data_IF_508798056464
#
_entry.id   IF_508798056464
#
_cell.length_a   1.000
_cell.length_b   1.000
_cell.length_c   1.000
_cell.angle_alpha   90.00
_cell.angle_beta   90.00
_cell.angle_gamma   90.00
#
_symmetry.space_group_name_H-M   'P 1'
#
loop_
_entity.id
_entity.type
_entity.pdbx_description
1 polymer ?
#
# COMPACT_ATOMS: atom_id res chain seq x y z
N UNK A 1 -5.88 8.32 16.72
CA UNK A 1 -4.81 8.20 16.00
C UNK A 1 -3.84 7.15 16.18
N UNK A 2 -3.92 6.45 14.95
CA UNK A 2 -3.23 4.44 15.69
C UNK A 2 -1.97 4.96 15.55
N UNK A 3 -1.59 4.26 16.70
CA UNK A 3 0.44 4.51 16.54
C UNK A 3 0.66 3.03 15.97
N UNK A 4 1.35 2.72 14.69
CA UNK A 4 1.87 1.70 14.64
C UNK A 4 2.81 1.13 15.38
N UNK A 5 3.82 0.33 15.80
CA UNK A 5 4.71 -0.66 16.78
C UNK A 5 6.02 -0.55 16.27
N UNK A 6 6.87 -0.47 17.02
CA UNK A 6 8.21 -0.36 16.34
C UNK A 6 8.50 -1.85 15.17
N UNK A 7 7.93 -2.76 15.12
CA UNK A 7 7.86 -3.64 14.56
C UNK A 7 7.38 -3.80 13.37
N UNK A 8 6.26 -2.98 13.52
CA UNK A 8 5.37 -2.94 12.10
C UNK A 8 5.79 -1.85 10.98
N UNK A 9 6.42 -1.06 11.90
CA UNK A 9 7.19 -0.02 11.18
C UNK A 9 8.56 -0.06 10.45
N UNK A 10 9.53 -1.03 11.16
CA UNK A 10 10.33 -1.98 10.58
C UNK A 10 10.13 -2.68 9.52
N UNK A 11 9.26 -3.36 9.45
CA UNK A 11 8.38 -3.90 8.53
C UNK A 11 7.88 -3.63 7.18
N UNK A 12 7.49 -2.79 7.71
CA UNK A 12 6.73 -1.34 5.99
C UNK A 12 7.81 -1.22 5.67
N UNK A 13 9.01 -0.27 6.42
CA UNK A 13 10.02 0.01 5.75
C UNK A 13 11.12 -0.91 5.24
N UNK A 14 11.26 -2.18 5.46
CA UNK A 14 11.90 -2.97 4.65
C UNK A 14 11.10 -3.47 3.23
N UNK A 15 9.89 -3.27 3.51
CA UNK A 15 9.45 -3.35 2.25
C UNK A 15 8.85 -2.65 0.89
N UNK A 16 9.25 -1.33 1.67
CA UNK A 16 9.26 0.09 1.26
C UNK A 16 10.83 -0.37 0.08
N UNK A 17 11.91 -0.67 0.76
CA UNK A 17 13.39 -0.47 0.42
C UNK A 17 13.18 -1.73 -0.28
N UNK A 18 12.82 -2.84 -0.38
CA UNK A 18 12.89 -3.93 -1.02
C UNK A 18 12.20 -4.15 -2.40
N UNK A 19 11.03 -3.55 -2.68
CA UNK A 19 10.18 -3.13 -3.80
C UNK A 19 10.53 -1.75 -4.62
N UNK A 20 11.46 -0.69 -3.90
CA UNK A 20 11.72 0.90 -4.32
C UNK A 20 10.66 1.69 -4.45
N UNK A 21 9.62 1.39 -3.00
CA UNK A 21 8.56 2.20 -3.05
C UNK A 21 8.91 3.37 -2.25
N UNK A 22 8.29 4.58 -3.55
CA UNK A 22 9.10 5.92 -3.04
C UNK A 22 7.93 7.07 -2.96
N UNK A 23 7.71 7.44 -2.04
CA UNK A 23 6.37 8.22 -1.75
C UNK A 23 6.80 9.61 -2.38
N UNK A 24 5.91 9.92 -3.34
CA UNK A 24 6.04 11.14 -4.00
C UNK A 24 5.24 12.71 -3.56
N UNK A 25 4.17 11.67 -3.20
CA UNK A 25 3.11 12.83 -2.10
C UNK A 25 2.01 12.44 -1.50
N UNK A 26 1.38 12.62 -0.39
CA UNK A 26 0.22 11.98 0.73
C UNK A 26 -0.57 13.21 0.93
N UNK A 27 -2.14 13.20 0.67
CA UNK A 27 -2.39 13.90 1.11
C UNK A 27 -3.72 12.78 1.33
N UNK A 28 -5.07 13.70 2.36
CA UNK A 28 -6.27 12.94 2.60
C UNK A 28 -7.00 12.30 1.84
N UNK A 29 -6.76 10.73 1.63
CA UNK A 29 -7.19 10.05 1.03
C UNK A 29 -7.16 9.78 -0.53
N UNK A 30 -5.44 10.47 -0.76
CA UNK A 30 -4.98 10.12 -1.84
C UNK A 30 -3.23 10.19 -1.97
N UNK A 31 -3.00 8.89 -2.38
CA UNK A 31 -1.05 8.99 -1.76
C UNK A 31 -0.72 8.43 -3.81
N UNK A 32 0.12 9.43 -4.06
CA UNK A 32 1.28 8.89 -5.16
C UNK A 32 2.66 8.31 -4.65
N UNK A 33 2.67 7.23 -4.74
CA UNK A 33 4.13 6.56 -5.11
C UNK A 33 4.65 6.20 -6.31
N UNK A 34 5.74 6.26 -6.60
CA UNK A 34 6.55 5.67 -7.44
C UNK A 34 7.10 3.77 -7.27
N UNK A 35 7.30 3.20 -8.07
CA UNK A 35 7.18 2.01 -7.27
C UNK A 35 8.30 1.25 -8.45
N UNK A 36 9.93 1.29 -8.12
CA UNK A 36 10.72 1.26 -9.29
C UNK A 36 10.82 -0.09 -9.34
N UNK A 37 10.26 -1.41 -9.05
CA UNK A 37 10.26 -2.66 -9.11
C UNK A 37 8.94 -2.97 -9.91
N UNK A 38 7.96 -2.29 -10.36
CA UNK A 38 6.79 -2.63 -10.72
C UNK A 38 6.75 -3.64 -11.53
N UNK A 39 7.65 -3.42 -12.80
CA UNK A 39 7.81 -4.31 -13.92
C UNK A 39 8.48 -6.02 -14.01
N UNK A 40 9.27 -6.01 -12.61
CA UNK A 40 9.48 -7.57 -12.14
C UNK A 40 8.78 -8.05 -11.14
N UNK A 41 7.65 -7.46 -10.66
CA UNK A 41 6.35 -7.52 -9.57
C UNK A 41 4.88 -7.47 -10.05
N UNK A 42 5.25 -7.16 -11.24
CA UNK A 42 3.68 -6.59 -11.44
C UNK A 42 2.28 -7.59 -11.50
N UNK A 43 2.35 -8.95 -11.56
CA UNK A 43 1.35 -9.84 -11.10
C UNK A 43 0.87 -9.34 -9.33
N UNK A 44 2.38 -9.48 -8.53
CA UNK A 44 1.99 -9.58 -7.40
C UNK A 44 1.22 -8.09 -7.28
N UNK A 45 2.22 -6.82 -7.08
CA UNK A 45 1.02 -5.73 -7.37
C UNK A 45 -0.49 -5.22 -7.58
N UNK A 46 -0.27 -6.01 -9.17
CA UNK A 46 -2.06 -6.37 -9.68
C UNK A 46 -2.90 -6.82 -8.67
N UNK A 47 -2.17 -7.56 -8.06
CA UNK A 47 -2.85 -8.68 -7.23
C UNK A 47 -3.39 -8.07 -6.04
N UNK A 48 -2.24 -7.12 -5.44
CA UNK A 48 -2.58 -6.66 -3.91
C UNK A 48 -3.66 -5.71 -4.06
N UNK A 49 -3.04 -4.82 -5.06
CA UNK A 49 -3.95 -3.79 -5.56
C UNK A 49 -6.03 -3.93 -5.87
N UNK A 50 -5.97 -5.17 -6.58
CA UNK A 50 -7.19 -6.01 -6.96
C UNK A 50 -8.15 -6.33 -5.83
N UNK A 51 -7.04 -6.67 -4.51
CA UNK A 51 -7.37 -7.17 -3.02
C UNK A 51 -8.31 -5.86 -2.59
N UNK A 52 -7.12 -5.21 -2.44
CA UNK A 52 -7.28 -3.94 -1.68
C UNK A 52 -8.85 -3.02 -2.27
N UNK A 53 -8.47 -3.26 -3.62
CA UNK A 53 -10.02 -2.66 -4.41
C UNK A 53 -10.97 -3.39 -4.15
N UNK A 54 -10.97 -4.46 -4.43
CA UNK A 54 -12.33 -5.49 -3.58
C UNK A 54 -12.65 -5.35 -2.79
N UNK A 55 -12.15 -5.61 -1.34
CA UNK A 55 -11.93 -4.96 -0.10
C UNK A 55 -12.50 -3.39 0.61
N UNK A 56 -12.39 -3.16 -0.32
CA UNK A 56 -12.64 -0.87 -0.30
C UNK A 56 -11.62 -0.57 0.68
N UNK A 57 -10.42 -1.11 0.34
CA UNK A 57 -9.40 0.04 1.01
C UNK A 57 -8.70 1.08 -0.26
N UNK A 58 -9.16 0.74 -1.39
CA UNK A 58 -8.53 1.27 -2.35
C UNK A 58 -9.89 1.91 -3.23
N UNK A 59 -10.14 2.90 -3.94
CA UNK A 59 -11.60 3.18 -4.77
C UNK A 59 -10.82 3.53 -6.51
N UNK A 60 -9.51 3.70 -6.41
CA UNK A 60 -9.29 3.73 -7.79
C UNK A 60 -7.20 3.45 -7.82
N UNK A 61 -6.80 3.57 -8.29
CA UNK A 61 -5.44 3.22 -8.89
C UNK A 61 -5.25 3.99 -10.04
N UNK A 62 -4.75 4.83 -10.76
CA UNK A 62 -4.21 5.59 -11.64
C UNK A 62 -2.61 4.81 -12.09
N UNK A 63 -2.49 4.01 -13.08
CA UNK A 63 -0.81 4.27 -13.23
C UNK A 63 -0.49 4.69 -14.31
N UNK A 64 0.85 5.73 -14.61
CA UNK A 64 1.45 6.03 -15.19
C UNK A 64 2.48 6.20 -15.13
N UNK A 65 3.38 5.29 -16.36
CA UNK A 65 4.84 4.70 -15.85
C UNK A 65 4.90 4.02 -14.68
N UNK A 66 6.19 4.61 -13.82
CA UNK A 66 6.44 4.24 -12.52
C UNK A 66 5.45 4.43 -11.11
N UNK A 67 4.96 5.73 -11.90
CA UNK A 67 3.87 6.07 -11.17
C UNK A 67 2.71 5.61 -10.45
N UNK A 68 2.20 5.45 -9.24
CA UNK A 68 0.58 5.05 -8.87
C UNK A 68 0.42 6.17 -7.97
N UNK A 69 -1.15 6.58 -8.65
CA UNK A 69 -1.90 7.34 -7.75
C UNK A 69 -3.05 6.68 -7.46
N UNK A 70 -2.62 6.66 -5.99
CA UNK A 70 -4.31 5.25 -5.14
C UNK A 70 -4.79 6.35 -4.26
N UNK A 71 -6.61 6.05 -4.55
CA UNK A 71 -7.35 7.11 -3.73
C UNK A 71 -8.01 5.91 -2.85
N UNK A 72 -8.39 6.25 -1.31
CA UNK A 72 -8.52 5.78 -0.75
C UNK A 72 -9.82 6.30 0.54
N UNK A 73 -10.29 5.39 1.35
CA UNK A 73 -11.09 6.18 2.07
C UNK A 73 -10.29 6.99 3.11
N UNK A 74 -10.97 8.57 3.34
CA UNK A 74 -10.10 9.74 4.62
C UNK A 74 -9.64 8.67 5.67
N UNK A 75 -10.64 8.09 6.12
CA UNK A 75 -10.72 7.78 7.66
C UNK A 75 -10.31 6.33 7.89
N UNK A 76 -9.59 6.12 6.63
CA UNK A 76 -9.23 4.69 6.87
C UNK A 76 -7.75 4.31 7.96
N UNK A 77 -6.89 5.77 7.81
CA UNK A 77 -5.90 5.52 8.54
C UNK A 77 -6.39 6.00 10.00
N UNK A 78 -7.42 6.20 10.52
CA UNK A 78 -8.13 6.27 11.57
C UNK A 78 -8.68 5.02 12.28
N UNK A 79 -9.01 4.13 11.44
CA UNK A 79 -9.64 2.82 11.76
C UNK A 79 -8.53 1.97 12.11
N UNK A 80 -8.68 1.46 13.42
CA UNK A 80 -7.31 0.39 13.84
C UNK A 80 -7.64 -1.12 13.09
N UNK A 81 -8.40 -1.65 13.03
CA UNK A 81 -8.84 -2.65 12.74
C UNK A 81 -9.00 -2.44 11.19
N UNK A 82 -9.26 -0.96 10.36
CA UNK A 82 -8.78 -1.20 8.93
C UNK A 82 -7.57 -1.68 8.92
N UNK A 83 -6.13 -0.76 9.73
CA UNK A 83 -4.95 -0.87 9.79
C UNK A 83 -4.80 -2.35 10.28
N UNK A 84 -5.01 -3.05 11.24
CA UNK A 84 -4.59 -4.35 11.37
C UNK A 84 -4.75 -5.64 9.46
N UNK A 85 -5.92 -5.34 9.55
CA UNK A 85 -6.62 -5.56 8.09
C UNK A 85 -6.02 -5.91 7.06
N UNK A 86 -5.15 -4.59 6.39
CA UNK A 86 -3.96 -4.00 5.99
C UNK A 86 -2.86 -4.51 6.19
N UNK A 87 -2.14 -4.25 7.18
CA UNK A 87 -0.76 -5.21 7.89
C UNK A 87 -1.04 -7.02 7.36
N UNK A 88 -1.88 -7.26 7.77
CA UNK A 88 -2.25 -8.74 7.41
C UNK A 88 -2.71 -9.37 5.90
N UNK A 89 -2.74 -8.36 5.46
CA UNK A 89 -3.37 -8.71 3.54
C UNK A 89 -1.55 -8.52 3.17
N UNK A 90 -0.73 -7.79 3.38
CA UNK A 90 0.87 -7.38 3.13
C UNK A 90 1.14 -8.70 3.44
N UNK A 91 1.16 -8.85 4.80
CA UNK A 91 2.26 -9.77 5.14
C UNK A 91 1.65 -11.33 4.06
N UNK A 92 1.00 -11.86 3.66
CA UNK A 92 0.19 -12.94 2.85
C UNK A 92 0.91 -12.61 1.52
N UNK A 93 1.04 -11.09 1.04
CA UNK A 93 1.38 -10.94 -0.54
C UNK A 93 2.94 -11.35 0.03
N UNK A 94 3.32 -11.09 1.00
CA UNK A 94 5.28 -10.98 1.08
C UNK A 94 5.73 -12.59 1.52
N UNK A 95 4.74 -13.30 1.57
CA UNK A 95 5.10 -15.02 1.63
C UNK A 95 4.87 -15.67 0.63
N UNK A 96 4.89 -15.56 -0.43
CA UNK A 96 5.28 -15.28 -1.49
C UNK A 96 6.33 -15.34 -2.19
#
# INVERSE_FOLDING_TARGET
>A
MTVLTLFEKLRLLSLVDRFGIHLVSSRPGEVTVRVSSWDEHESLFTSLLDRLTAEGYVYSVEKKGDFLNISYPRDLLNDRDAIDHLLFILNEFVLY
#
